data_IF_560687307763
#
_entry.id   IF_560687307763
#
_cell.length_a   1.000
_cell.length_b   1.000
_cell.length_c   1.000
_cell.angle_alpha   90.00
_cell.angle_beta   90.00
_cell.angle_gamma   90.00
#
_symmetry.space_group_name_H-M   'P 1'
#
loop_
_entity.id
_entity.type
_entity.pdbx_description
1 polymer ?
#
# COMPACT_ATOMS: atom_id res chain seq x y z
N UNK A 1 -21.81 -59.05 -44.13
CA UNK A 1 -20.66 -58.86 -43.51
C UNK A 1 -20.53 -56.96 -43.20
N UNK A 2 -20.48 -56.91 -42.39
CA UNK A 2 -20.36 -55.45 -42.06
C UNK A 2 -18.56 -55.05 -41.49
N UNK A 3 -18.16 -53.77 -41.30
CA UNK A 3 -16.69 -53.69 -40.73
C UNK A 3 -17.22 -53.59 -39.76
N UNK A 4 -16.18 -53.72 -38.90
CA UNK A 4 -15.56 -53.14 -37.15
C UNK A 4 -15.68 -51.60 -37.20
N UNK A 5 -16.58 -50.98 -36.60
CA UNK A 5 -16.27 -49.49 -36.02
C UNK A 5 -15.34 -49.31 -34.71
N UNK A 6 -14.09 -48.77 -35.15
CA UNK A 6 -13.98 -48.12 -33.86
C UNK A 6 -13.01 -48.74 -32.68
N UNK A 7 -11.53 -48.79 -33.05
CA UNK A 7 -10.63 -48.25 -31.86
C UNK A 7 -10.07 -46.94 -32.38
N UNK A 8 -9.99 -45.65 -31.00
CA UNK A 8 -9.37 -44.97 -30.46
C UNK A 8 -8.25 -44.72 -30.67
N UNK A 9 -7.46 -43.90 -31.52
CA UNK A 9 -5.98 -44.15 -31.42
C UNK A 9 -5.60 -43.96 -30.08
N UNK A 10 -4.09 -44.60 -29.36
CA UNK A 10 -3.75 -44.18 -28.16
C UNK A 10 -2.69 -42.76 -28.44
N UNK A 11 -3.06 -42.31 -27.29
CA UNK A 11 -2.00 -40.91 -27.29
C UNK A 11 -0.88 -41.53 -27.01
N UNK A 12 -0.29 -41.02 -27.44
CA UNK A 12 1.54 -41.40 -27.67
C UNK A 12 1.76 -40.14 -27.92
N UNK A 13 2.33 -39.46 -26.56
CA UNK A 13 3.80 -38.65 -26.34
C UNK A 13 3.06 -37.45 -25.44
N UNK A 14 4.01 -37.73 -24.06
CA UNK A 14 4.85 -36.66 -23.52
C UNK A 14 4.15 -35.73 -22.76
N UNK A 15 3.08 -35.34 -22.78
CA UNK A 15 2.68 -34.17 -21.96
C UNK A 15 0.94 -35.00 -21.30
N UNK A 16 1.19 -34.45 -20.10
CA UNK A 16 -0.74 -34.88 -19.57
C UNK A 16 -1.61 -33.96 -20.43
N UNK A 17 -2.81 -35.07 -20.56
CA UNK A 17 -3.69 -33.61 -21.11
C UNK A 17 -4.27 -32.86 -20.06
N UNK A 18 -4.33 -31.76 -20.72
CA UNK A 18 -4.94 -30.17 -20.08
C UNK A 18 -6.32 -30.25 -19.94
N UNK A 19 -6.44 -30.78 -18.59
CA UNK A 19 -8.02 -30.92 -17.71
C UNK A 19 -7.62 -29.51 -17.50
N UNK A 20 -9.02 -28.87 -18.46
CA UNK A 20 -9.56 -27.36 -17.52
C UNK A 20 -10.23 -27.17 -16.36
N UNK A 21 -10.39 -28.51 -15.78
CA UNK A 21 -10.75 -28.52 -14.57
C UNK A 21 -9.78 -27.76 -13.46
N UNK A 22 -10.44 -26.49 -13.35
CA UNK A 22 -9.62 -25.35 -12.30
C UNK A 22 -8.62 -25.92 -11.70
N UNK A 23 -7.62 -26.58 -11.51
CA UNK A 23 -6.88 -26.68 -10.11
C UNK A 23 -6.64 -25.69 -9.59
N UNK A 24 -7.29 -25.37 -8.72
CA UNK A 24 -6.94 -24.38 -7.97
C UNK A 24 -5.54 -24.13 -7.08
N UNK A 25 -4.58 -24.15 -7.85
CA UNK A 25 -3.76 -24.10 -7.23
C UNK A 25 -3.12 -23.37 -6.19
N UNK A 26 -2.70 -24.99 -4.84
CA UNK A 26 -2.38 -24.07 -3.85
C UNK A 26 -1.35 -22.90 -3.10
N UNK A 27 -0.80 -22.59 -4.54
CA UNK A 27 0.16 -21.60 -5.06
C UNK A 27 -0.49 -20.02 -5.09
N UNK A 28 -1.62 -19.90 -5.35
CA UNK A 28 -2.44 -18.41 -5.43
C UNK A 28 -1.78 -17.65 -4.53
N UNK A 29 -1.36 -16.47 -4.78
CA UNK A 29 -1.01 -15.42 -3.57
C UNK A 29 -2.41 -14.87 -2.61
N UNK A 30 -2.20 -15.01 -1.24
CA UNK A 30 -3.29 -15.30 -0.59
C UNK A 30 -4.12 -13.33 -1.21
N UNK A 31 -5.05 -13.23 -0.63
CA UNK A 31 -5.34 -12.11 -1.27
C UNK A 31 -4.65 -10.29 -0.12
N UNK A 32 -3.71 -9.83 -0.60
CA UNK A 32 -3.40 -8.86 -0.20
C UNK A 32 -4.61 -8.16 0.42
N UNK A 33 -4.64 -8.16 2.13
CA UNK A 33 -5.93 -7.30 2.57
C UNK A 33 -4.96 -5.89 2.95
N UNK A 34 -5.71 -5.07 2.25
CA UNK A 34 -5.28 -3.78 2.22
C UNK A 34 -5.66 -2.93 3.95
N UNK A 35 -4.84 -2.82 4.46
CA UNK A 35 -5.00 -2.15 5.81
C UNK A 35 -6.22 -0.87 5.75
N UNK A 36 -7.28 -0.96 6.99
CA UNK A 36 -7.74 -0.23 6.93
C UNK A 36 -7.28 1.33 6.94
N UNK A 37 -7.82 2.33 6.39
CA UNK A 37 -7.42 3.91 5.96
C UNK A 37 -6.43 4.30 7.34
N UNK A 38 -7.73 4.23 8.30
CA UNK A 38 -6.90 4.78 9.78
C UNK A 38 -5.67 3.90 10.58
N UNK A 39 -6.16 2.63 10.38
CA UNK A 39 -4.69 2.02 10.37
C UNK A 39 -3.49 2.51 9.92
N UNK A 40 -3.68 2.84 8.48
CA UNK A 40 -2.18 3.63 7.50
C UNK A 40 -2.02 4.39 8.29
N UNK A 41 -2.59 5.50 8.59
CA UNK A 41 -2.50 7.21 9.17
C UNK A 41 -1.58 6.33 10.60
N UNK A 42 -2.45 5.62 11.58
CA UNK A 42 -1.60 5.80 12.82
C UNK A 42 -0.52 4.98 12.76
N UNK A 43 -0.35 4.29 11.86
CA UNK A 43 1.06 3.80 11.47
C UNK A 43 2.24 4.68 11.06
N UNK A 44 1.98 5.58 10.04
CA UNK A 44 2.66 6.71 9.66
C UNK A 44 2.94 7.86 10.47
N UNK A 45 2.07 8.29 11.26
CA UNK A 45 1.76 9.19 12.73
C UNK A 45 2.29 8.82 14.29
N UNK A 46 2.62 7.08 14.27
CA UNK A 46 3.60 6.59 14.92
C UNK A 46 5.30 6.98 14.55
N UNK A 47 5.41 6.40 13.67
CA UNK A 47 6.98 6.72 12.69
C UNK A 47 7.19 8.08 13.01
N UNK A 48 6.45 9.03 12.28
CA UNK A 48 6.79 10.75 12.76
C UNK A 48 6.83 10.88 14.46
N UNK A 49 5.72 10.27 14.98
CA UNK A 49 6.39 10.59 16.38
C UNK A 49 7.71 9.80 16.92
N UNK A 50 8.29 9.01 16.70
CA UNK A 50 9.30 8.40 17.16
C UNK A 50 10.48 9.26 17.38
N UNK A 51 10.36 10.25 16.01
CA UNK A 51 11.94 11.09 15.72
C UNK A 51 11.52 12.71 15.67
N UNK A 52 10.14 13.01 16.02
CA UNK A 52 9.47 14.48 15.44
C UNK A 52 8.09 14.32 16.40
N UNK A 53 7.94 13.84 17.80
CA UNK A 53 6.65 14.36 18.81
C UNK A 53 5.71 15.21 18.36
N UNK A 54 6.49 16.52 18.79
CA UNK A 54 5.82 18.23 18.63
C UNK A 54 5.13 17.67 17.07
N UNK A 55 5.70 17.35 16.12
CA UNK A 55 5.10 17.69 14.34
C UNK A 55 3.88 16.55 14.65
N UNK A 56 3.90 15.23 15.28
CA UNK A 56 3.29 14.72 15.44
C UNK A 56 1.68 14.72 16.21
N UNK A 57 2.08 15.44 17.59
CA UNK A 57 0.73 16.29 18.01
C UNK A 57 0.28 17.76 17.33
N UNK A 58 1.22 18.56 16.44
CA UNK A 58 0.35 19.36 15.47
C UNK A 58 -0.17 18.85 14.57
N UNK A 59 0.45 17.47 13.86
CA UNK A 59 -0.18 17.10 12.49
C UNK A 59 -1.87 16.48 13.02
N UNK A 60 -1.61 15.62 14.38
CA UNK A 60 -3.15 15.44 15.01
C UNK A 60 -4.22 16.51 15.15
N UNK A 61 -3.58 17.52 15.38
CA UNK A 61 -4.42 18.76 16.02
C UNK A 61 -4.91 19.52 14.72
N UNK A 62 -4.12 19.23 13.34
CA UNK A 62 -4.63 19.95 12.22
C UNK A 62 -5.46 18.50 11.66
N UNK A 63 -5.23 17.66 12.23
CA UNK A 63 -6.04 16.66 11.12
C UNK A 63 -7.34 16.43 10.95
N UNK A 64 -7.69 17.00 9.69
CA UNK A 64 -9.00 17.23 9.48
C UNK A 64 -10.10 18.21 9.48
N UNK A 65 -8.86 19.07 9.25
CA UNK A 65 -8.52 20.88 8.96
C UNK A 65 -7.99 20.80 7.31
N UNK A 66 -8.78 21.96 6.56
CA UNK A 66 -8.20 22.14 5.13
C UNK A 66 -6.94 22.49 4.64
N UNK A 67 -5.90 22.75 5.88
CA UNK A 67 -4.51 23.54 6.12
C UNK A 67 -3.72 22.30 6.35
N UNK A 68 -4.10 21.14 7.09
CA UNK A 68 -3.58 19.80 7.51
C UNK A 68 -2.74 19.71 6.22
N UNK A 69 -3.01 19.33 4.75
CA UNK A 69 -2.14 19.60 3.67
C UNK A 69 -1.39 20.55 3.21
N UNK A 70 -1.94 21.77 3.24
CA UNK A 70 -0.77 22.69 3.32
C UNK A 70 0.48 23.01 4.35
N UNK A 71 0.10 22.70 5.53
CA UNK A 71 1.07 22.38 7.01
C UNK A 71 1.95 21.03 6.45
N UNK A 72 1.43 19.61 6.23
CA UNK A 72 2.55 18.60 5.64
C UNK A 72 2.81 19.50 4.40
N UNK A 73 3.29 19.78 3.21
CA UNK A 73 3.65 20.36 2.24
C UNK A 73 4.73 21.25 2.85
N UNK A 74 4.09 22.03 3.62
CA UNK A 74 5.11 22.67 3.99
C UNK A 74 6.52 22.75 4.86
N UNK A 75 6.13 21.05 5.59
CA UNK A 75 6.89 20.50 6.18
C UNK A 75 8.03 19.75 5.15
N UNK A 76 7.64 19.09 4.13
CA UNK A 76 7.62 18.59 3.10
C UNK A 76 9.21 19.23 2.50
N UNK A 77 8.71 20.41 2.08
CA UNK A 77 9.39 21.15 1.40
C UNK A 77 10.53 22.15 2.21
N UNK A 78 10.56 22.52 3.29
CA UNK A 78 11.12 23.50 4.23
C UNK A 78 12.08 23.06 5.21
N UNK A 79 11.42 21.52 5.57
CA UNK A 79 12.12 21.04 7.01
C UNK A 79 11.13 21.51 8.16
N UNK A 80 12.20 20.99 9.14
CA UNK A 80 11.39 21.58 10.61
C UNK A 80 12.89 22.30 11.33
N UNK A 81 12.53 23.03 12.17
CA UNK A 81 13.12 24.18 12.82
C UNK A 81 14.12 23.44 14.29
N UNK A 82 14.73 23.16 14.30
CA UNK A 82 15.52 22.77 15.70
C UNK A 82 16.20 23.99 16.37
N UNK A 83 15.86 25.04 16.65
CA UNK A 83 16.25 26.35 17.29
C UNK A 83 16.21 27.21 15.90
N UNK A 84 17.26 27.50 15.90
CA UNK A 84 18.22 28.53 14.79
C UNK A 84 18.22 27.97 13.71
N UNK A 85 18.54 26.89 13.62
CA UNK A 85 18.74 26.00 11.99
C UNK A 85 17.85 25.31 11.65
N UNK A 86 17.20 25.39 10.39
CA UNK A 86 16.61 24.54 9.53
C UNK A 86 17.46 23.05 9.14
N UNK A 87 16.57 22.14 9.79
CA UNK A 87 17.38 20.77 9.37
C UNK A 87 16.06 20.05 8.51
N UNK A 88 17.18 19.33 7.42
CA UNK A 88 15.34 18.25 6.91
C UNK A 88 15.31 16.89 7.66
N UNK A 89 14.37 16.26 7.05
CA UNK A 89 13.65 15.03 7.24
C UNK A 89 14.68 13.94 7.44
N UNK A 90 14.62 12.82 8.07
CA UNK A 90 14.71 11.48 7.62
C UNK A 90 14.03 10.93 6.31
N UNK A 91 14.75 10.22 5.62
CA UNK A 91 14.22 9.57 4.28
C UNK A 91 12.63 9.11 4.82
N UNK A 92 12.49 8.32 5.68
CA UNK A 92 11.91 7.66 6.25
C UNK A 92 10.25 8.38 6.72
N UNK A 93 11.01 9.48 7.63
CA UNK A 93 9.83 10.28 8.30
C UNK A 93 9.28 11.41 6.92
N UNK A 94 10.04 11.69 5.75
CA UNK A 94 9.89 12.60 4.70
C UNK A 94 8.82 11.19 3.68
N UNK A 95 9.09 10.33 3.87
CA UNK A 95 7.95 9.33 2.93
C UNK A 95 6.56 9.25 3.77
N UNK A 96 6.62 9.07 5.12
CA UNK A 96 5.73 8.73 6.06
C UNK A 96 4.86 10.64 5.69
N UNK A 97 5.43 11.48 5.88
CA UNK A 97 4.69 12.79 5.63
C UNK A 97 3.83 13.23 4.28
N UNK A 98 4.09 12.43 3.18
CA UNK A 98 3.93 12.14 1.66
C UNK A 98 2.90 11.34 1.96
N UNK A 99 2.67 10.27 2.59
CA UNK A 99 2.02 9.38 2.49
C UNK A 99 0.91 9.88 3.66
N UNK A 100 0.73 10.28 4.30
CA UNK A 100 -0.32 11.20 5.22
C UNK A 100 -0.68 11.99 4.22
N UNK A 101 -0.36 13.32 3.53
CA UNK A 101 -1.20 13.92 2.20
C UNK A 101 -2.00 13.47 1.55
N UNK A 102 -1.86 12.15 0.74
CA UNK A 102 -2.20 10.96 0.30
C UNK A 102 -3.49 10.68 1.20
N UNK A 103 -3.11 9.83 2.26
CA UNK A 103 -4.10 9.44 2.73
C UNK A 103 -5.30 10.70 3.33
N UNK A 104 -4.86 11.73 3.53
CA UNK A 104 -5.52 13.00 4.24
C UNK A 104 -6.71 13.31 2.52
N UNK A 105 -5.84 13.67 1.50
CA UNK A 105 -6.43 13.65 0.29
C UNK A 105 -7.59 12.67 0.50
N UNK A 106 -7.50 11.20 0.40
CA UNK A 106 -8.34 9.74 -0.01
C UNK A 106 -9.52 10.36 1.17
N UNK A 107 -9.27 10.39 2.39
CA UNK A 107 -10.17 10.67 3.40
C UNK A 107 -11.39 11.85 3.13
N UNK A 108 -10.90 12.89 2.75
CA UNK A 108 -11.43 14.32 2.91
C UNK A 108 -12.23 14.63 1.76
N UNK A 109 -11.22 14.37 0.07
CA UNK A 109 -11.87 14.15 -0.82
C UNK A 109 -11.55 15.99 -1.20
N UNK A 110 -10.62 16.90 -0.74
CA UNK A 110 -10.42 18.14 -1.24
C UNK A 110 -8.81 18.43 -2.03
#
# INVERSE_FOLDING_TARGET
>A
MVPDPKKPPKPEVGFPSLSWEEEELATRPMPLHERPLQARVDVEMALIAQYHVRIALAVESFWGHRDCVDYLQGLVLSGYKEGEKRMGFKPEVLTALMTLVELHKQQFGK
#
